data_IF_542462673915
#
_entry.id   IF_542462673915
#
_cell.length_a   1.000
_cell.length_b   1.000
_cell.length_c   1.000
_cell.angle_alpha   90.00
_cell.angle_beta   90.00
_cell.angle_gamma   90.00
#
_symmetry.space_group_name_H-M   'P 1'
#
loop_
_entity.id
_entity.type
_entity.pdbx_description
1 polymer ?
#
# COMPACT_ATOMS: atom_id res chain seq x y z
N UNK A 1 5.68 27.91 -45.40
CA UNK A 1 5.12 26.58 -44.54
C UNK A 1 6.10 25.27 -44.28
N UNK A 2 7.50 25.81 -44.57
CA UNK A 2 8.23 24.31 -43.89
C UNK A 2 8.54 24.72 -42.67
N UNK A 3 8.42 25.23 -42.30
CA UNK A 3 9.54 25.53 -41.07
C UNK A 3 8.29 25.36 -39.57
N UNK A 4 6.76 25.88 -40.52
CA UNK A 4 5.88 25.44 -39.06
C UNK A 4 5.16 24.23 -38.78
N UNK A 5 5.76 23.07 -40.08
CA UNK A 5 5.63 22.14 -40.13
C UNK A 5 6.30 20.77 -39.06
N UNK A 6 7.63 21.38 -39.09
CA UNK A 6 8.75 21.21 -38.37
C UNK A 6 8.53 21.22 -37.29
N UNK A 7 7.97 22.30 -37.12
CA UNK A 7 7.77 22.75 -35.36
C UNK A 7 6.79 21.26 -34.88
N UNK A 8 5.79 21.54 -35.97
CA UNK A 8 4.57 20.60 -35.12
C UNK A 8 5.06 18.74 -35.13
N UNK A 9 5.75 18.69 -36.15
CA UNK A 9 6.41 17.57 -36.29
C UNK A 9 7.54 17.76 -35.15
N UNK A 10 8.46 18.20 -34.15
CA UNK A 10 9.37 18.01 -33.69
C UNK A 10 7.90 18.11 -31.62
N UNK A 11 7.29 19.04 -31.33
CA UNK A 11 5.99 19.15 -30.92
C UNK A 11 5.75 17.56 -30.60
N UNK A 12 4.90 17.25 -31.52
CA UNK A 12 4.31 16.05 -31.69
C UNK A 12 5.17 14.49 -31.44
N UNK A 13 6.36 15.11 -31.67
CA UNK A 13 7.03 14.09 -31.28
C UNK A 13 7.76 13.52 -29.73
N UNK A 14 7.87 15.50 -29.40
CA UNK A 14 8.52 15.55 -27.47
C UNK A 14 6.91 14.68 -26.95
N UNK A 15 5.54 15.06 -27.73
CA UNK A 15 4.69 14.89 -26.78
C UNK A 15 4.31 13.08 -27.06
N UNK A 16 4.58 12.73 -27.93
CA UNK A 16 4.94 11.25 -28.12
C UNK A 16 5.47 10.17 -26.81
N UNK A 17 6.91 11.19 -27.27
CA UNK A 17 8.11 10.28 -26.39
C UNK A 17 7.74 10.52 -24.87
N UNK A 18 6.87 11.60 -24.65
CA UNK A 18 6.59 12.22 -23.19
C UNK A 18 5.54 10.73 -23.02
N UNK A 19 4.27 10.44 -23.83
CA UNK A 19 3.36 9.09 -22.79
C UNK A 19 3.28 8.31 -23.70
N UNK A 20 4.86 7.79 -24.41
CA UNK A 20 4.64 6.67 -24.85
C UNK A 20 6.43 5.83 -24.53
N UNK A 21 7.22 6.31 -23.83
CA UNK A 21 8.45 5.82 -23.43
C UNK A 21 8.24 4.81 -22.53
N UNK A 22 8.89 3.93 -23.12
CA UNK A 22 8.78 2.56 -22.49
C UNK A 22 9.07 2.19 -20.79
N UNK A 23 8.56 1.97 -20.05
CA UNK A 23 8.99 1.69 -18.75
C UNK A 23 10.47 1.05 -18.70
N UNK A 24 11.12 1.59 -17.25
CA UNK A 24 12.73 1.54 -17.00
C UNK A 24 12.51 0.02 -16.89
N UNK A 25 13.45 -1.05 -17.58
CA UNK A 25 13.79 -2.46 -18.03
C UNK A 25 14.44 -2.76 -16.34
N UNK A 26 14.21 -3.82 -15.70
CA UNK A 26 15.52 -4.18 -14.85
C UNK A 26 16.62 -3.71 -15.13
N UNK A 27 17.55 -3.06 -13.48
CA UNK A 27 19.27 -3.22 -14.10
C UNK A 27 19.35 -1.82 -14.21
N UNK A 28 17.92 -1.13 -14.54
CA UNK A 28 17.77 0.49 -14.95
C UNK A 28 17.40 1.77 -13.97
N UNK A 29 17.77 1.02 -12.77
CA UNK A 29 17.24 1.72 -11.17
C UNK A 29 18.00 2.70 -11.31
N UNK A 30 17.21 3.84 -10.64
CA UNK A 30 17.86 4.70 -10.57
C UNK A 30 18.17 5.62 -9.06
N UNK A 31 19.54 5.03 -8.56
CA UNK A 31 19.63 5.02 -7.06
C UNK A 31 19.89 6.49 -6.41
N UNK A 32 20.00 7.60 -7.09
CA UNK A 32 19.93 9.19 -7.05
C UNK A 32 18.24 9.45 -7.28
N UNK A 33 17.50 8.50 -7.17
CA UNK A 33 16.03 9.57 -7.65
C UNK A 33 15.54 9.76 -5.99
N UNK A 34 14.87 11.32 -6.23
CA UNK A 34 14.02 11.20 -4.98
C UNK A 34 12.56 11.13 -4.77
N UNK A 35 11.76 10.85 -3.90
CA UNK A 35 10.09 10.62 -3.98
C UNK A 35 9.64 12.32 -4.72
N UNK A 36 8.76 11.55 -5.87
CA UNK A 36 8.19 13.06 -6.30
C UNK A 36 7.06 13.43 -5.40
N UNK A 37 6.36 14.61 -5.92
CA UNK A 37 5.30 15.14 -4.64
C UNK A 37 4.17 14.09 -5.57
N UNK A 38 4.03 13.73 -6.64
CA UNK A 38 2.96 13.09 -6.85
C UNK A 38 2.79 11.88 -6.66
N UNK A 39 4.37 11.32 -5.86
CA UNK A 39 4.33 9.85 -5.24
C UNK A 39 3.83 10.54 -3.84
N UNK A 40 3.76 11.47 -3.09
CA UNK A 40 3.34 11.80 -2.12
C UNK A 40 2.41 11.63 -1.82
N UNK A 41 1.91 12.13 -2.97
CA UNK A 41 0.07 12.86 -3.43
C UNK A 41 -1.01 10.99 -3.51
N UNK A 42 0.18 10.21 -4.16
CA UNK A 42 -0.79 9.34 -4.10
C UNK A 42 -0.90 8.53 -3.02
N UNK A 43 0.07 8.03 -1.84
CA UNK A 43 0.00 8.12 -0.34
C UNK A 43 -1.24 9.15 0.07
N UNK A 44 -1.25 9.57 -0.28
CA UNK A 44 -2.53 10.69 0.53
C UNK A 44 -4.04 9.81 0.20
N UNK A 45 -3.73 9.36 -0.90
CA UNK A 45 -5.21 8.23 -1.44
C UNK A 45 -5.30 6.80 -0.26
N UNK A 46 -4.06 6.66 0.09
CA UNK A 46 -4.11 5.65 1.19
C UNK A 46 -4.43 6.26 2.41
N UNK A 47 -4.29 7.04 2.37
CA UNK A 47 -4.66 7.76 4.37
C UNK A 47 -6.52 7.67 4.17
N UNK A 48 -7.02 7.84 3.30
CA UNK A 48 -8.41 7.15 3.15
C UNK A 48 -9.11 6.13 3.21
N UNK A 49 -8.82 5.60 2.03
CA UNK A 49 -8.88 3.86 2.81
C UNK A 49 -8.21 3.07 4.11
N UNK A 50 -7.11 3.29 4.11
CA UNK A 50 -6.57 3.10 5.54
C UNK A 50 -7.84 3.38 6.36
N UNK A 51 -7.87 5.30 7.11
CA UNK A 51 -9.40 5.37 7.57
C UNK A 51 -10.50 4.58 7.33
N UNK A 52 -10.96 4.06 6.18
CA UNK A 52 -12.55 3.26 6.08
C UNK A 52 -12.01 1.99 6.51
N UNK A 53 -11.03 1.43 6.87
CA UNK A 53 -10.04 0.17 7.22
C UNK A 53 -10.71 0.45 9.00
N UNK A 54 -9.79 1.48 9.26
CA UNK A 54 -9.45 1.65 10.71
C UNK A 54 -11.14 2.06 11.73
N UNK A 55 -11.96 2.82 10.93
CA UNK A 55 -13.29 3.21 11.05
C UNK A 55 -13.91 2.25 11.64
N UNK A 56 -13.85 1.22 9.92
CA UNK A 56 -14.66 0.36 10.52
C UNK A 56 -14.31 -0.79 11.59
N UNK A 57 -13.05 -1.26 11.94
CA UNK A 57 -12.07 -1.57 13.22
C UNK A 57 -12.56 -0.81 14.35
N UNK A 58 -13.01 0.53 14.36
CA UNK A 58 -13.39 1.22 15.97
C UNK A 58 -14.79 0.87 15.90
N UNK A 59 -15.73 0.63 14.95
CA UNK A 59 -16.86 0.39 15.94
C UNK A 59 -17.15 -0.90 15.58
N UNK A 60 -16.43 -1.82 15.74
CA UNK A 60 -16.60 -3.46 15.81
C UNK A 60 -15.92 -3.85 16.47
N UNK A 61 -15.29 -3.25 17.45
CA UNK A 61 -14.04 -3.91 18.35
C UNK A 61 -14.44 -5.40 18.65
N UNK A 62 -13.90 -6.31 18.31
CA UNK A 62 -14.32 -7.93 18.36
C UNK A 62 -12.63 -8.45 17.94
N UNK A 63 -12.83 -9.60 18.30
CA UNK A 63 -11.73 -10.58 18.07
C UNK A 63 -11.85 -10.84 16.14
N UNK A 64 -13.20 -10.64 15.73
CA UNK A 64 -13.68 -10.80 14.63
C UNK A 64 -13.36 -9.73 13.87
N UNK A 65 -13.78 -8.34 14.36
CA UNK A 65 -13.44 -7.08 13.75
C UNK A 65 -12.09 -7.00 13.43
N UNK A 66 -11.16 -7.27 14.49
CA UNK A 66 -9.80 -7.47 14.48
C UNK A 66 -9.14 -8.54 13.31
N UNK A 67 -9.83 -9.72 13.05
CA UNK A 67 -9.47 -10.46 11.85
C UNK A 67 -10.02 -9.61 10.32
N UNK A 68 -11.05 -9.06 10.46
CA UNK A 68 -11.56 -8.47 9.38
C UNK A 68 -11.17 -7.66 8.78
N UNK A 69 -10.07 -6.59 9.73
CA UNK A 69 -9.21 -5.51 9.82
C UNK A 69 -8.00 -5.48 9.29
N UNK A 70 -7.37 -6.49 9.77
CA UNK A 70 -5.94 -7.47 9.76
C UNK A 70 -6.16 -8.14 7.97
N UNK A 71 -7.18 -8.60 7.77
CA UNK A 71 -7.43 -9.30 6.27
C UNK A 71 -7.22 -8.33 5.18
N UNK A 72 -8.18 -7.21 5.61
CA UNK A 72 -8.54 -5.60 4.39
C UNK A 72 -7.43 -5.00 4.38
N UNK A 73 -6.92 -4.72 5.78
CA UNK A 73 -5.55 -3.79 5.85
C UNK A 73 -4.35 -4.87 5.03
N UNK A 74 -4.49 -6.19 5.14
CA UNK A 74 -3.41 -6.82 4.33
C UNK A 74 -3.60 -6.63 2.81
N UNK A 75 -5.18 -6.37 2.32
CA UNK A 75 -4.89 -6.56 1.07
C UNK A 75 -4.70 -5.21 0.55
N UNK A 76 -4.95 -3.76 1.17
CA UNK A 76 -4.98 -2.46 1.12
C UNK A 76 -3.28 -2.63 0.77
N UNK A 77 -2.19 -3.12 1.89
CA UNK A 77 -0.69 -3.34 1.96
C UNK A 77 -0.47 -3.10 1.13
N UNK A 78 -0.50 -5.13 0.19
CA UNK A 78 0.00 -5.43 -1.02
C UNK A 78 -0.94 -4.37 -2.28
N UNK A 79 -1.85 -3.38 -2.24
CA UNK A 79 -1.75 -3.01 -3.43
C UNK A 79 -0.98 -1.72 -3.43
N UNK A 80 -0.94 -1.11 -2.10
CA UNK A 80 0.11 -0.52 -1.88
C UNK A 80 1.56 -0.43 -2.24
N UNK A 81 2.06 -1.45 -1.94
CA UNK A 81 3.25 -2.30 -2.54
C UNK A 81 3.68 -2.53 -3.57
N UNK A 82 2.55 -2.92 -4.33
CA UNK A 82 2.52 -3.54 -5.99
C UNK A 82 2.91 -1.92 -6.79
N UNK A 83 1.72 -1.32 -6.13
CA UNK A 83 1.96 -0.08 -6.99
C UNK A 83 3.21 1.00 -6.72
N UNK A 84 3.13 0.88 -5.52
CA UNK A 84 4.79 1.59 -4.96
C UNK A 84 6.05 1.09 -5.77
N UNK A 85 6.07 -0.61 -5.35
CA UNK A 85 7.33 -1.37 -6.09
C UNK A 85 7.32 -1.12 -7.20
N UNK A 86 6.27 -1.26 -8.15
CA UNK A 86 6.48 -1.15 -10.01
C UNK A 86 6.99 0.29 -10.08
N UNK A 87 6.67 1.49 -9.82
CA UNK A 87 7.03 3.18 -9.85
C UNK A 87 8.64 2.88 -9.26
N UNK A 88 8.68 2.42 -8.51
CA UNK A 88 10.23 2.02 -7.72
C UNK A 88 11.04 1.92 -9.12
N UNK A 89 11.23 0.82 -9.54
CA UNK A 89 11.82 0.07 -10.35
C UNK A 89 11.63 0.50 -11.51
N UNK A 90 10.68 0.56 -12.38
CA UNK A 90 9.69 0.69 -13.21
C UNK A 90 9.75 2.07 -14.14
N UNK A 91 9.19 3.06 -13.24
CA UNK A 91 8.52 4.59 -12.89
C UNK A 91 9.37 5.61 -13.47
N UNK A 92 9.43 6.33 -14.01
CA UNK A 92 9.60 7.55 -14.85
C UNK A 92 9.00 8.43 -14.59
N UNK A 93 9.78 10.08 -14.98
CA UNK A 93 9.20 11.57 -14.83
C UNK A 93 8.45 11.81 -15.99
N UNK A 94 7.48 11.11 -16.55
CA UNK A 94 7.25 11.14 -18.05
C UNK A 94 5.80 11.23 -17.28
N UNK A 95 5.29 11.19 -18.89
CA UNK A 95 3.69 11.47 -19.06
C UNK A 95 2.43 10.15 -18.60
N UNK A 96 3.74 9.10 -19.20
CA UNK A 96 2.98 7.90 -19.12
C UNK A 96 3.08 7.17 -17.27
N UNK A 97 3.76 7.67 -16.71
CA UNK A 97 4.04 7.24 -15.39
C UNK A 97 3.23 7.97 -14.67
N UNK A 98 3.10 9.34 -14.89
CA UNK A 98 1.91 9.87 -13.87
C UNK A 98 0.45 9.76 -14.42
N UNK A 99 0.15 9.52 -15.85
CA UNK A 99 -1.48 8.74 -16.28
C UNK A 99 -1.22 7.09 -15.45
N UNK A 100 -0.62 6.31 -15.21
CA UNK A 100 -0.57 5.14 -14.58
C UNK A 100 -0.96 5.26 -13.41
N UNK A 101 -0.15 6.61 -12.62
CA UNK A 101 -0.63 6.81 -11.08
C UNK A 101 -1.78 7.29 -10.95
N UNK A 102 -2.43 8.28 -11.48
CA UNK A 102 -3.61 8.82 -11.68
C UNK A 102 -4.74 7.68 -12.05
N UNK A 103 -4.52 6.77 -12.66
CA UNK A 103 -5.70 5.79 -12.95
C UNK A 103 -5.60 5.01 -11.50
N UNK A 104 -4.39 4.36 -11.16
CA UNK A 104 -4.15 4.20 -9.76
C UNK A 104 -5.03 4.35 -8.51
N UNK A 105 -4.71 5.80 -8.60
CA UNK A 105 -5.17 6.69 -7.78
C UNK A 105 -6.85 6.62 -7.61
N UNK A 106 -7.23 6.73 -8.70
CA UNK A 106 -9.19 6.53 -8.96
C UNK A 106 -9.72 5.26 -8.77
N UNK A 107 -8.72 3.86 -8.79
CA UNK A 107 -9.14 2.98 -8.43
C UNK A 107 -9.09 2.50 -7.05
N UNK A 108 -7.84 2.88 -6.61
CA UNK A 108 -7.83 2.95 -4.97
C UNK A 108 -8.70 4.04 -3.81
N UNK A 109 -9.13 5.25 -4.47
CA UNK A 109 -10.39 5.83 -4.06
C UNK A 109 -11.82 5.21 -4.30
N UNK A 110 -12.09 4.39 -5.25
CA UNK A 110 -13.02 3.22 -5.50
C UNK A 110 -13.10 2.68 -4.66
N UNK A 111 -11.73 1.72 -4.46
CA UNK A 111 -11.88 0.90 -3.25
C UNK A 111 -11.96 1.39 -2.11
N UNK A 112 -11.70 2.36 -1.89
CA UNK A 112 -11.80 2.89 -0.49
C UNK A 112 -13.34 3.07 -0.13
N UNK A 113 -14.15 3.67 -0.90
CA UNK A 113 -15.75 3.68 -0.89
C UNK A 113 -16.21 2.59 -0.24
N UNK A 114 -15.84 0.87 -0.54
CA UNK A 114 -15.80 -0.30 -0.43
C UNK A 114 -15.78 -0.76 0.58
N UNK A 115 -14.70 -0.02 1.10
CA UNK A 115 -13.51 -0.59 2.11
C UNK A 115 -14.08 -0.99 3.39
N UNK A 116 -15.47 0.03 3.78
CA UNK A 116 -16.23 0.29 5.14
C UNK A 116 -16.87 -1.38 5.74
N UNK A 117 -17.13 -1.49 4.40
CA UNK A 117 -18.09 -2.53 4.33
C UNK A 117 -17.93 -3.72 3.49
N UNK A 118 -16.23 -4.16 3.28
CA UNK A 118 -16.29 -5.01 2.31
C UNK A 118 -15.90 -6.44 3.14
N UNK A 119 -16.63 -6.36 4.73
CA UNK A 119 -15.97 -7.91 4.66
C UNK A 119 -17.79 -8.39 5.10
N UNK A 120 -18.69 -7.39 4.26
CA UNK A 120 -20.35 -7.66 4.62
C UNK A 120 -20.77 -7.42 2.87
N UNK A 121 -21.91 -6.71 3.07
CA UNK A 121 -22.56 -6.06 1.76
C UNK A 121 -21.59 -6.05 0.68
N UNK A 122 -20.55 -5.09 0.94
CA UNK A 122 -19.74 -4.36 -0.08
C UNK A 122 -18.59 -5.40 -0.33
N UNK A 123 -18.64 -6.57 0.22
CA UNK A 123 -17.75 -7.27 -0.01
C UNK A 123 -17.65 -8.24 -1.88
N UNK A 124 -18.38 -8.23 -2.65
CA UNK A 124 -18.51 -8.24 -3.78
C UNK A 124 -18.05 -7.52 -4.36
N UNK A 125 -18.35 -5.83 -4.20
CA UNK A 125 -18.06 -4.41 -5.10
C UNK A 125 -15.98 -4.02 -4.86
N UNK A 126 -16.08 -5.03 -3.19
CA UNK A 126 -14.85 -4.41 -3.28
C UNK A 126 -13.61 -5.43 -3.98
N UNK A 127 -14.18 -6.92 -3.86
CA UNK A 127 -13.43 -7.28 -4.68
C UNK A 127 -13.49 -7.45 -6.41
N UNK A 128 -14.38 -6.71 -6.77
CA UNK A 128 -14.23 -6.62 -8.66
C UNK A 128 -13.27 -5.12 -8.56
N UNK A 129 -13.21 -4.39 -7.82
CA UNK A 129 -12.59 -2.94 -7.64
C UNK A 129 -10.89 -3.58 -7.44
N UNK A 130 -10.49 -4.19 -6.60
CA UNK A 130 -9.37 -4.71 -6.59
C UNK A 130 -8.92 -5.84 -8.01
N UNK A 131 -10.13 -6.54 -8.44
CA UNK A 131 -9.62 -7.23 -9.36
C UNK A 131 -9.04 -6.26 -10.53
N UNK A 132 -10.04 -5.08 -10.56
CA UNK A 132 -9.79 -3.96 -12.21
C UNK A 132 -8.08 -3.74 -11.43
N UNK A 133 -8.03 -3.35 -10.04
CA UNK A 133 -6.91 -2.78 -9.75
C UNK A 133 -5.51 -3.83 -9.70
N UNK A 134 -6.01 -4.93 -9.64
CA UNK A 134 -4.48 -6.48 -9.65
C UNK A 134 -4.44 -6.40 -11.81
N UNK A 135 -5.58 -6.40 -11.80
CA UNK A 135 -5.52 -6.55 -13.47
C UNK A 135 -4.53 -5.23 -14.32
N UNK A 136 -4.58 -4.04 -13.60
CA UNK A 136 -3.41 -3.26 -14.11
C UNK A 136 -2.30 -3.40 -13.99
N UNK A 137 -2.39 -3.66 -12.36
CA UNK A 137 -0.96 -4.09 -12.25
C UNK A 137 -0.31 -5.31 -12.94
N UNK A 138 -0.76 -6.02 -12.86
CA UNK A 138 -0.54 -7.50 -13.75
C UNK A 138 -0.10 -6.95 -15.36
N UNK A 139 -0.74 -5.96 -16.23
CA UNK A 139 -0.37 -5.56 -17.32
C UNK A 139 0.42 -4.52 -16.81
N UNK A 140 1.28 -3.48 -16.42
CA UNK A 140 2.55 -3.03 -16.12
C UNK A 140 3.50 -4.09 -15.86
N UNK A 141 3.34 -5.00 -15.13
CA UNK A 141 4.48 -6.02 -14.84
C UNK A 141 4.97 -6.93 -16.08
N UNK A 142 3.62 -7.31 -17.27
CA UNK A 142 3.69 -7.35 -18.28
C UNK A 142 4.17 -6.64 -19.44
N UNK A 143 4.53 -5.60 -19.35
CA UNK A 143 4.66 -4.94 -20.37
C UNK A 143 6.16 -4.57 -20.14
N UNK A 144 6.54 -4.83 -18.65
CA UNK A 144 8.31 -5.08 -18.73
C UNK A 144 8.39 -6.47 -18.85
N UNK A 145 8.10 -6.89 -18.77
CA UNK A 145 8.83 -8.54 -19.08
C UNK A 145 8.72 -8.88 -19.99
N UNK A 146 7.81 -8.79 -21.39
CA UNK A 146 8.17 -8.15 -22.91
C UNK A 146 9.03 -7.33 -23.43
N UNK A 147 9.86 -6.66 -22.45
CA UNK A 147 10.89 -5.89 -22.86
C UNK A 147 12.12 -5.95 -21.89
N UNK A 148 12.20 -6.65 -21.23
CA UNK A 148 13.10 -7.27 -20.23
C UNK A 148 14.14 -7.97 -20.24
N UNK A 149 15.17 -8.14 -19.84
CA UNK A 149 16.78 -8.88 -20.27
C UNK A 149 16.39 -10.48 -20.22
N UNK A 150 16.43 -11.66 -20.30
CA UNK A 150 15.85 -13.05 -20.04
C UNK A 150 16.27 -13.65 -18.84
N UNK A 151 17.03 -13.03 -18.14
CA UNK A 151 17.35 -13.11 -16.80
C UNK A 151 16.20 -12.92 -15.68
N UNK A 152 15.91 -12.16 -15.99
CA UNK A 152 14.85 -12.09 -15.03
C UNK A 152 13.34 -12.53 -15.38
N UNK A 153 13.06 -12.62 -16.62
CA UNK A 153 11.88 -13.75 -17.17
C UNK A 153 10.96 -14.72 -15.94
N UNK A 154 12.22 -15.51 -15.50
CA UNK A 154 11.85 -16.72 -14.29
C UNK A 154 11.54 -15.99 -13.02
N UNK A 155 11.90 -14.97 -12.99
CA UNK A 155 11.29 -14.20 -11.48
C UNK A 155 9.82 -13.52 -11.74
N UNK A 156 10.43 -12.62 -12.98
CA UNK A 156 8.53 -11.65 -13.20
C UNK A 156 7.82 -12.70 -14.03
N UNK A 157 7.89 -13.87 -14.43
CA UNK A 157 6.91 -14.81 -14.66
C UNK A 157 6.15 -15.29 -14.07
N UNK A 158 6.59 -15.47 -12.40
CA UNK A 158 6.26 -16.53 -11.42
C UNK A 158 5.46 -15.22 -10.49
N UNK A 159 6.14 -13.78 -10.73
CA UNK A 159 5.33 -12.90 -10.32
C UNK A 159 3.76 -12.15 -10.23
N UNK A 160 3.94 -12.39 -11.93
CA UNK A 160 2.46 -12.20 -13.42
C UNK A 160 1.72 -13.59 -12.77
N UNK A 161 2.02 -14.95 -12.29
CA UNK A 161 0.92 -15.96 -12.58
C UNK A 161 0.70 -15.61 -10.80
N UNK A 162 1.53 -15.14 -10.02
CA UNK A 162 1.03 -14.66 -8.46
C UNK A 162 0.01 -13.75 -8.71
N UNK A 163 -0.03 -12.93 -9.40
CA UNK A 163 -1.20 -11.51 -10.14
C UNK A 163 -2.28 -12.60 -10.49
N UNK A 164 -2.37 -13.08 -11.82
CA UNK A 164 -3.21 -13.69 -12.23
C UNK A 164 -3.83 -14.80 -11.26
N UNK A 165 -3.21 -15.50 -10.39
CA UNK A 165 -3.68 -16.49 -9.04
C UNK A 165 -4.96 -15.68 -8.05
N UNK A 166 -4.17 -13.81 -7.50
CA UNK A 166 -4.98 -13.16 -6.65
C UNK A 166 -6.24 -12.81 -7.70
N UNK A 167 -6.07 -12.39 -9.02
CA UNK A 167 -7.64 -11.78 -9.86
C UNK A 167 -8.70 -13.20 -9.51
N UNK A 168 -8.11 -14.58 -10.20
CA UNK A 168 -9.03 -15.67 -9.88
C UNK A 168 -9.65 -15.78 -8.82
N UNK A 169 -8.82 -15.99 -7.49
CA UNK A 169 -9.12 -16.15 -5.82
C UNK A 169 -10.03 -14.79 -5.74
N UNK A 170 -9.77 -13.45 -6.31
CA UNK A 170 -10.55 -12.25 -5.67
C UNK A 170 -12.12 -12.94 -6.68
N UNK A 171 -11.78 -13.03 -7.93
CA UNK A 171 -13.11 -13.85 -8.82
C UNK A 171 -13.78 -14.16 -7.95
N UNK A 172 -13.39 -15.68 -7.76
CA UNK A 172 -13.95 -16.97 -7.12
C UNK A 172 -14.68 -16.35 -5.88
N UNK A 173 -13.83 -15.47 -5.17
CA UNK A 173 -14.23 -14.67 -3.34
C UNK A 173 -15.69 -13.77 -3.60
N UNK A 174 -15.88 -13.25 -5.21
CA UNK A 174 -17.38 -12.81 -5.10
C UNK A 174 -18.97 -13.55 -5.15
N UNK A 175 -18.69 -14.82 -5.59
CA UNK A 175 -19.71 -15.65 -5.71
C UNK A 175 -20.08 -16.48 -4.30
N UNK A 176 -19.16 -16.86 -3.47
CA UNK A 176 -19.33 -16.72 -2.29
C UNK A 176 -19.22 -16.57 -1.11
N UNK A 177 -20.14 -16.92 0.23
CA UNK A 177 -20.56 -16.32 1.39
C UNK A 177 -19.23 -15.39 1.92
N UNK A 178 -19.88 -14.35 2.92
CA UNK A 178 -18.87 -13.31 3.39
C UNK A 178 -17.20 -14.12 4.00
N UNK A 179 -17.55 -15.39 5.18
CA UNK A 179 -16.73 -15.42 5.99
C UNK A 179 -15.96 -17.24 4.89
N UNK A 180 -15.94 -17.37 4.01
CA UNK A 180 -15.28 -17.56 2.56
C UNK A 180 -14.86 -16.86 2.26
N UNK A 181 -15.30 -15.81 1.48
CA UNK A 181 -14.60 -14.75 1.01
C UNK A 181 -13.50 -14.04 1.53
N UNK A 182 -13.53 -13.86 3.04
CA UNK A 182 -12.76 -13.37 4.35
C UNK A 182 -11.46 -14.68 4.25
N UNK A 183 -11.91 -15.75 4.28
CA UNK A 183 -10.68 -16.45 4.67
C UNK A 183 -10.06 -17.22 3.02
N UNK A 184 -10.52 -16.43 1.52
CA UNK A 184 -9.87 -16.19 0.43
C UNK A 184 -9.22 -15.57 0.33
N UNK A 185 -9.22 -14.47 1.01
CA UNK A 185 -8.39 -13.42 1.28
C UNK A 185 -7.65 -12.81 2.52
N UNK A 186 -7.95 -13.75 3.63
CA UNK A 186 -6.48 -13.92 4.40
C UNK A 186 -5.44 -14.77 3.72
N UNK A 187 -5.69 -16.07 2.49
CA UNK A 187 -4.92 -17.15 1.96
C UNK A 187 -4.70 -15.76 1.06
N UNK A 188 -5.18 -14.67 0.60
CA UNK A 188 -4.06 -14.32 -0.83
C UNK A 188 -3.11 -13.40 0.14
N UNK A 189 -3.66 -12.94 1.13
CA UNK A 189 -2.25 -11.53 2.26
C UNK A 189 -1.16 -13.12 2.54
N UNK A 190 -1.69 -13.92 3.33
CA UNK A 190 -0.74 -15.08 3.66
C UNK A 190 0.52 -15.39 2.43
N UNK A 191 -0.21 -16.02 1.36
CA UNK A 191 0.89 -16.17 -0.04
C UNK A 191 1.50 -15.34 -0.61
N UNK A 192 1.28 -13.82 -0.41
CA UNK A 192 2.26 -12.82 -1.13
C UNK A 192 2.65 -12.64 0.16
N UNK A 193 2.65 -12.56 1.69
CA UNK A 193 3.65 -12.38 2.57
C UNK A 193 4.85 -13.66 2.36
N UNK A 194 4.32 -15.10 2.62
CA UNK A 194 5.38 -15.68 2.80
C UNK A 194 6.09 -16.40 1.51
N UNK A 195 5.48 -16.02 0.12
CA UNK A 195 6.00 -16.54 -0.80
C UNK A 195 6.58 -14.91 -1.33
N UNK A 196 6.69 -13.98 -1.23
CA UNK A 196 7.52 -12.97 -1.59
C UNK A 196 7.87 -12.39 -0.42
N UNK A 197 8.47 -13.30 0.68
CA UNK A 197 9.23 -13.13 1.56
C UNK A 197 10.68 -14.42 1.12
N UNK A 198 9.61 -15.48 0.75
CA UNK A 198 10.60 -16.43 -0.04
C UNK A 198 11.12 -16.26 -1.18
N UNK A 199 10.78 -15.46 -2.20
CA UNK A 199 11.41 -14.86 -3.47
C UNK A 199 12.42 -14.20 -3.29
N UNK A 200 11.90 -13.54 -2.25
CA UNK A 200 13.16 -12.55 -2.12
C UNK A 200 14.54 -12.73 -1.36
N UNK A 201 14.03 -13.40 -0.24
CA UNK A 201 15.12 -14.20 0.09
C UNK A 201 15.94 -15.13 -0.18
N UNK A 202 15.64 -16.24 -1.21
CA UNK A 202 16.25 -16.70 -2.17
C UNK A 202 16.88 -16.39 -3.23
N UNK A 203 16.23 -15.46 -3.96
CA UNK A 203 16.33 -15.06 -5.69
C UNK A 203 18.12 -14.50 -5.47
N UNK A 204 18.68 -15.18 -6.33
CA UNK A 204 20.28 -14.91 -6.97
C UNK A 204 20.62 -13.91 -7.89
N UNK A 205 19.39 -13.07 -8.02
CA UNK A 205 19.21 -12.39 -9.45
C UNK A 205 19.79 -11.28 -8.62
N UNK A 206 21.00 -10.29 -8.83
CA UNK A 206 22.17 -9.66 -8.35
C UNK A 206 20.91 -8.33 -8.45
N UNK A 207 20.59 -8.09 -10.06
CA UNK A 207 19.66 -6.44 -10.14
C UNK A 207 18.45 -6.27 -9.53
N UNK A 208 17.98 -7.35 -9.39
CA UNK A 208 16.63 -7.40 -7.96
C UNK A 208 16.97 -7.25 -6.68
N UNK A 209 18.38 -7.60 -6.22
CA UNK A 209 18.56 -6.45 -5.24
C UNK A 209 18.67 -5.53 -4.52
N UNK A 210 19.36 -4.74 -5.51
CA UNK A 210 19.94 -3.22 -5.76
C UNK A 210 18.21 -2.64 -5.94
N UNK A 211 17.57 -3.30 -6.66
CA UNK A 211 15.99 -2.89 -6.74
C UNK A 211 15.35 -1.45 -5.23
N UNK A 212 16.13 -1.72 -4.09
CA UNK A 212 15.46 -1.05 -3.06
C UNK A 212 16.86 0.14 -2.86
N UNK A 213 16.35 1.44 -3.10
CA UNK A 213 16.93 2.63 -3.02
C UNK A 213 16.25 3.08 -1.80
N UNK A 214 16.79 4.46 -1.72
CA UNK A 214 16.61 5.12 -0.49
C UNK A 214 15.35 5.54 -0.94
N UNK A 215 14.65 5.84 -1.36
CA UNK A 215 13.50 6.65 -2.07
C UNK A 215 12.42 5.10 -1.47
N UNK A 216 12.53 3.81 -1.56
CA UNK A 216 12.01 2.55 -1.29
C UNK A 216 11.62 3.31 0.12
N UNK A 217 12.99 2.96 0.91
CA UNK A 217 12.74 3.53 1.88
C UNK A 217 12.25 4.50 2.98
N UNK A 218 12.43 5.59 2.27
CA UNK A 218 11.39 7.24 2.49
C UNK A 218 9.74 6.85 2.19
N UNK A 219 9.44 5.83 1.18
CA UNK A 219 8.11 5.38 0.75
C UNK A 219 7.52 4.45 1.78
N UNK A 220 8.12 3.84 2.72
CA UNK A 220 7.98 2.62 4.25
C UNK A 220 7.96 3.55 4.76
N UNK A 221 8.72 5.02 5.14
CA UNK A 221 8.88 5.61 6.23
C UNK A 221 7.53 6.89 6.13
N UNK A 222 7.36 7.24 4.98
CA UNK A 222 5.85 8.11 4.25
C UNK A 222 4.45 7.05 4.56
N UNK A 223 4.30 5.88 4.08
CA UNK A 223 3.17 5.10 4.73
C UNK A 223 3.24 4.51 6.10
N UNK A 224 4.48 4.73 7.13
CA UNK A 224 4.24 4.32 8.32
C UNK A 224 3.91 5.56 8.52
N UNK A 225 4.35 6.84 7.99
CA UNK A 225 3.61 8.22 8.83
C UNK A 225 2.10 8.37 8.49
N UNK A 226 1.48 7.59 7.80
CA UNK A 226 0.17 7.56 7.54
C UNK A 226 -0.37 6.82 8.18
N UNK A 227 0.06 5.81 8.70
CA UNK A 227 -0.58 4.48 9.60
C UNK A 227 -0.44 5.65 10.80
N UNK A 228 0.58 6.16 11.44
CA UNK A 228 0.56 6.93 12.54
C UNK A 228 -0.45 7.86 12.56
N UNK A 229 -0.64 8.61 11.30
CA UNK A 229 -1.64 9.66 11.45
C UNK A 229 -3.24 8.75 11.74
N UNK A 230 -3.64 7.80 11.25
CA UNK A 230 -4.88 7.13 12.23
C UNK A 230 -4.92 6.92 13.63
N UNK A 231 -3.54 7.13 14.45
CA UNK A 231 -3.85 7.42 16.15
C UNK A 231 -3.79 9.05 15.96
N UNK A 232 -3.62 9.51 15.62
CA UNK A 232 -4.10 11.27 15.89
C UNK A 232 -5.15 11.02 15.53
N UNK A 233 -5.56 11.09 14.45
CA UNK A 233 -7.25 10.70 13.79
C UNK A 233 -8.07 10.04 15.16
N UNK A 234 -7.89 8.88 15.59
CA UNK A 234 -8.37 8.26 16.52
C UNK A 234 -8.83 9.14 17.65
N UNK A 235 -7.34 9.27 18.64
CA UNK A 235 -7.81 10.72 19.25
C UNK A 235 -8.79 11.56 18.99
N UNK A 236 -8.67 12.06 18.23
CA UNK A 236 -9.79 13.41 17.94
C UNK A 236 -10.66 12.97 17.21
N UNK A 237 -11.23 11.60 16.84
CA UNK A 237 -12.54 11.23 16.81
C UNK A 237 -12.64 10.97 18.22
N UNK A 238 -12.34 10.46 18.78
CA UNK A 238 -13.04 10.06 20.18
C UNK A 238 -13.07 10.73 21.31
N UNK A 239 -12.24 11.93 21.08
CA UNK A 239 -12.72 13.50 21.90
C UNK A 239 -13.77 14.03 21.63
N UNK A 240 -13.73 14.50 20.20
CA UNK A 240 -15.08 14.56 19.13
C UNK A 240 -16.19 13.98 19.72
N UNK A 241 -16.58 12.99 20.05
CA UNK A 241 -17.36 12.17 20.36
C UNK A 241 -18.44 11.85 21.96
N UNK A 242 -17.34 12.72 22.64
CA UNK A 242 -17.88 12.57 24.42
C UNK A 242 -18.43 14.14 24.12
N UNK A 243 -19.50 13.36 25.00
CA UNK A 243 -20.39 14.55 25.49
C UNK A 243 -19.50 16.18 26.11
N UNK A 244 -19.28 15.81 27.52
CA UNK A 244 -18.46 16.55 28.36
C UNK A 244 -16.57 16.19 28.33
N UNK A 245 -16.28 17.21 28.03
CA UNK A 245 -14.75 16.89 27.95
C UNK A 245 -13.89 17.70 29.20
N UNK A 246 -14.20 16.60 30.01
CA UNK A 246 -13.24 16.55 31.39
C UNK A 246 -12.03 16.63 30.88
N UNK A 247 -11.13 16.66 32.58
CA UNK A 247 -9.36 16.29 32.56
C UNK A 247 -9.53 15.06 32.40
N UNK A 248 -10.46 14.25 33.08
CA UNK A 248 -9.97 12.86 32.69
C UNK A 248 -10.00 12.34 31.09
N UNK A 249 -10.76 12.59 30.43
CA UNK A 249 -11.03 11.85 29.04
C UNK A 249 -9.79 13.03 28.29
N UNK A 250 -9.81 14.50 28.45
CA UNK A 250 -8.15 15.19 27.61
C UNK A 250 -6.92 14.63 28.10
N UNK A 251 -6.68 14.15 29.54
CA UNK A 251 -6.14 13.24 30.03
C UNK A 251 -5.47 11.77 29.31
N UNK A 252 -6.51 11.31 28.95
CA UNK A 252 -6.77 9.99 28.27
C UNK A 252 -6.00 9.98 26.97
N UNK A 253 -6.54 11.15 26.23
CA UNK A 253 -6.67 11.65 24.44
C UNK A 253 -5.10 12.27 24.87
N UNK A 254 -4.42 12.68 25.17
CA UNK A 254 -2.83 13.29 25.32
C UNK A 254 -2.41 12.20 25.74
N UNK A 255 -2.67 11.15 26.33
CA UNK A 255 -1.66 9.53 26.43
C UNK A 255 -1.87 9.06 25.58
N UNK A 256 -2.62 8.50 25.02
CA UNK A 256 -2.65 7.69 23.41
C UNK A 256 -2.22 8.69 22.50
N UNK A 257 -2.21 10.37 22.53
CA UNK A 257 -1.45 11.10 21.43
C UNK A 257 0.29 10.46 21.83
N UNK A 258 0.62 10.55 23.02
CA UNK A 258 1.48 10.19 23.62
C UNK A 258 2.40 8.57 23.14
N UNK A 259 1.62 7.74 23.42
CA UNK A 259 1.35 6.38 22.81
C UNK A 259 1.98 6.68 21.13
N UNK A 260 1.03 7.71 20.54
CA UNK A 260 1.49 7.53 18.73
C UNK A 260 2.70 8.11 18.48
N UNK A 261 3.27 9.24 19.10
CA UNK A 261 4.63 10.01 19.56
C UNK A 261 5.54 8.54 19.61
N UNK A 262 5.39 8.26 20.64
CA UNK A 262 6.23 6.99 21.15
C UNK A 262 6.16 5.82 19.82
N UNK A 263 5.23 5.49 19.59
CA UNK A 263 5.81 4.91 18.34
C UNK A 263 6.56 5.14 16.81
N UNK A 264 6.29 6.46 16.71
CA UNK A 264 7.19 7.22 15.55
C UNK A 264 8.51 7.00 16.20
N UNK A 265 9.04 7.71 17.17
CA UNK A 265 10.29 7.97 17.62
C UNK A 265 10.60 6.24 17.62
N UNK A 266 10.06 5.29 18.38
CA UNK A 266 11.01 3.88 18.14
C UNK A 266 11.07 3.39 16.60
N UNK A 267 10.28 3.82 15.52
CA UNK A 267 10.18 3.29 14.25
C UNK A 267 11.11 3.90 13.59
N UNK A 268 11.08 5.50 13.89
CA UNK A 268 12.41 6.14 12.97
C UNK A 268 13.78 5.93 13.33
N UNK A 269 13.99 5.90 15.06
CA UNK A 269 15.22 5.45 15.36
C UNK A 269 15.64 3.91 15.14
N UNK A 270 14.73 3.08 14.95
CA UNK A 270 15.11 1.89 14.57
C UNK A 270 15.16 1.24 13.11
N UNK A 271 14.23 1.78 12.41
CA UNK A 271 13.99 0.81 11.40
C UNK A 271 13.92 2.17 9.90
N UNK A 272 13.11 2.90 10.22
CA UNK A 272 12.82 3.91 8.55
C UNK A 272 13.56 5.00 8.54
N UNK A 273 14.78 5.06 9.17
CA UNK A 273 16.17 5.44 8.24
C UNK A 273 17.36 4.57 7.68
N UNK A 274 16.87 3.14 8.18
CA UNK A 274 18.32 2.01 7.89
C UNK A 274 18.12 1.48 6.26
N UNK A 275 18.58 1.83 5.42
CA UNK A 275 18.81 0.98 4.19
C UNK A 275 19.12 -0.50 4.95
N UNK A 276 18.34 -1.25 4.48
CA UNK A 276 18.81 -2.68 5.13
C UNK A 276 19.95 -3.11 4.20
N UNK A 277 20.63 -4.14 4.83
CA UNK A 277 22.30 -4.41 4.41
C UNK A 277 21.75 -5.13 3.19
N UNK A 278 23.38 -5.10 2.32
CA UNK A 278 22.75 -6.62 0.99
C UNK A 278 22.34 -7.84 1.17
N UNK A 279 22.16 -8.16 2.33
CA UNK A 279 21.63 -10.03 2.56
C UNK A 279 20.40 -9.87 1.80
N UNK A 280 19.93 -10.75 1.45
CA UNK A 280 18.74 -11.43 0.30
C UNK A 280 17.76 -11.72 1.76
N UNK A 281 17.92 -12.09 2.63
CA UNK A 281 17.19 -12.39 4.14
C UNK A 281 16.85 -11.06 4.71
N UNK A 282 17.92 -10.67 5.19
CA UNK A 282 17.70 -9.00 5.89
C UNK A 282 16.68 -8.14 4.84
N UNK A 283 17.07 -8.07 3.85
CA UNK A 283 16.42 -7.19 2.50
C UNK A 283 14.76 -7.83 2.91
N UNK A 284 14.42 -8.90 2.93
CA UNK A 284 12.65 -9.74 3.10
C UNK A 284 12.57 -9.46 4.08
N UNK A 285 13.22 -9.51 5.80
CA UNK A 285 12.72 -9.67 6.69
C UNK A 285 12.22 -7.65 6.70
N UNK A 286 13.02 -7.04 6.15
CA UNK A 286 12.90 -5.76 6.44
C UNK A 286 11.80 -5.65 5.65
N UNK A 287 11.29 -6.27 4.53
CA UNK A 287 10.36 -5.64 3.42
C UNK A 287 9.11 -5.91 4.36
N UNK A 288 8.90 -7.60 4.80
CA UNK A 288 7.63 -7.87 5.22
C UNK A 288 7.43 -7.79 6.55
N UNK A 289 8.35 -7.27 7.18
CA UNK A 289 8.25 -7.06 8.73
C UNK A 289 6.86 -5.82 9.08
N UNK A 290 7.63 -5.02 7.71
CA UNK A 290 6.15 -3.63 7.76
C UNK A 290 4.54 -4.08 7.46
N UNK A 291 4.45 -5.21 7.49
CA UNK A 291 3.28 -5.51 7.08
C UNK A 291 2.50 -5.53 8.30
N UNK A 292 2.98 -6.62 9.33
CA UNK A 292 2.53 -6.57 10.84
C UNK A 292 2.68 -5.36 11.27
N UNK A 293 3.77 -4.86 11.64
CA UNK A 293 4.41 -3.37 11.93
C UNK A 293 3.50 -2.19 11.38
N UNK A 294 2.23 -1.72 10.42
CA UNK A 294 1.95 -1.17 10.54
C UNK A 294 0.36 -1.67 10.30
N UNK A 295 0.16 -3.11 9.98
CA UNK A 295 -1.35 -3.05 10.79
C UNK A 295 -1.67 -3.20 12.12
N UNK A 296 -0.46 -3.12 13.26
CA UNK A 296 -0.30 -2.90 14.41
C UNK A 296 -0.81 -1.56 14.97
N UNK A 297 -0.07 -0.64 14.46
CA UNK A 297 0.21 0.74 14.52
C UNK A 297 -1.63 1.73 14.33
N UNK A 298 -1.85 1.18 13.13
CA UNK A 298 -3.13 1.02 12.49
C UNK A 298 -4.36 0.71 13.28
N UNK A 299 -4.10 -0.29 13.72
CA UNK A 299 -5.46 -1.05 14.33
C UNK A 299 -5.08 0.07 15.47
N UNK A 300 -3.73 -0.19 16.10
CA UNK A 300 -3.96 1.11 18.05
C UNK A 300 -4.42 2.56 17.31
N UNK A 301 -4.72 2.83 16.29
CA UNK A 301 -5.35 4.20 15.67
C UNK A 301 -6.56 3.94 15.99
N UNK A 302 -7.48 2.96 15.40
CA UNK A 302 -8.73 2.29 15.62
C UNK A 302 -9.12 2.36 17.31
N UNK A 303 -8.29 1.68 17.55
CA UNK A 303 -8.44 1.95 19.45
C UNK A 303 -8.56 2.71 20.44
N UNK A 304 -8.22 3.87 19.51
CA UNK A 304 -7.61 5.21 20.55
C UNK A 304 -9.24 5.57 20.48
N UNK A 305 -10.20 5.49 19.38
CA UNK A 305 -11.23 6.32 19.47
C UNK A 305 -12.36 5.39 20.75
N UNK A 306 -12.14 4.04 20.73
CA UNK A 306 -12.99 3.67 22.22
C UNK A 306 -12.07 4.08 23.60
N UNK A 307 -11.33 3.93 23.40
CA UNK A 307 -10.40 4.17 24.59
C UNK A 307 -10.80 5.28 25.14
N UNK A 308 -10.41 6.35 24.17
CA UNK A 308 -11.39 7.88 24.69
C UNK A 308 -12.82 7.88 25.01
N UNK A 309 -12.86 7.75 23.85
CA UNK A 309 -14.76 7.55 24.47
C UNK A 309 -14.92 6.78 25.63
N UNK A 310 -14.78 5.80 25.76
CA UNK A 310 -15.12 5.43 27.54
C UNK A 310 -14.07 5.49 28.43
N UNK A 311 -13.80 6.32 28.45
CA UNK A 311 -12.41 6.79 29.81
C UNK A 311 -12.74 6.94 30.76
N UNK A 312 -14.14 8.05 30.77
CA UNK A 312 -15.26 7.45 31.87
C UNK A 312 -16.04 6.65 32.39
N UNK A 313 -15.98 5.19 31.49
CA UNK A 313 -17.30 4.60 32.51
C UNK A 313 -16.27 3.38 33.22
N UNK A 314 -17.18 3.42 34.63
CA UNK A 314 -16.74 2.14 35.02
C UNK A 314 -16.82 0.94 34.91
N UNK A 315 -15.80 0.05 34.29
CA UNK A 315 -15.27 -1.06 34.54
C UNK A 315 -16.06 -1.72 35.20
#
# INVERSE_FOLDING_TARGET
>A
MSKYRASKTAAGQGLRWFFFRPPRRHGEVDHDREVSFLELFYDLVYVVIIGQAAHHLATHVSWTGLRDFVVVFGLIWLAWFNGTFWHEVHGREDGRSRTNIFIQMGLIALLAVYTGHATDTDGPAFATVYIVLFAWYTYQWWAVHRIDDPVYRGITSRYLAGMLATIAAMGISIAVPDHARIAIWAGIVAAWALGGFAAVATTKVTGFRESLTSSMVERFGLFTIVVLGEVVIGVVQGLGEVEDRTALTVTVAMLGLAVGMGLWWNYFDALGRRVPSASAVRLATWTYIHLPLTTSIAAAGAAMVSLVEHAEDSR
#
